data_IF_261762725508
#
_entry.id   IF_261762725508
#
_cell.length_a   1.000
_cell.length_b   1.000
_cell.length_c   1.000
_cell.angle_alpha   90.00
_cell.angle_beta   90.00
_cell.angle_gamma   90.00
#
_symmetry.space_group_name_H-M   'P 1'
#
loop_
_entity.id
_entity.type
_entity.pdbx_description
1 polymer ?
#
# COMPACT_ATOMS: atom_id res chain seq x y z
N UNK A 1 -33.44 12.59 13.98
CA UNK A 1 -32.91 13.52 12.89
C UNK A 1 -32.85 12.18 12.03
N UNK A 2 -33.19 12.41 10.90
CA UNK A 2 -32.92 11.75 9.33
C UNK A 2 -31.42 12.10 8.71
N UNK A 3 -30.87 11.26 8.17
CA UNK A 3 -29.56 11.55 8.00
C UNK A 3 -29.96 11.20 6.71
N UNK A 4 -29.43 12.49 5.34
CA UNK A 4 -29.50 12.09 4.10
C UNK A 4 -28.08 11.43 3.89
N UNK A 5 -27.67 10.48 3.36
CA UNK A 5 -26.40 10.13 2.89
C UNK A 5 -26.38 10.85 0.96
N UNK A 6 -25.85 11.54 0.78
CA UNK A 6 -24.88 12.09 -0.58
C UNK A 6 -24.34 10.95 -0.82
N UNK A 7 -24.46 10.78 -2.39
CA UNK A 7 -22.91 10.17 -2.90
C UNK A 7 -22.69 10.96 -4.24
N UNK A 8 -21.86 11.91 -4.00
CA UNK A 8 -21.06 13.01 -4.76
C UNK A 8 -20.92 12.53 -6.31
N UNK A 9 -20.52 11.28 -6.15
CA UNK A 9 -20.03 10.42 -7.32
C UNK A 9 -20.54 9.90 -8.27
N UNK A 10 -21.69 9.80 -7.82
CA UNK A 10 -23.03 8.95 -8.03
C UNK A 10 -24.02 10.25 -9.19
N UNK A 11 -24.03 11.58 -8.34
CA UNK A 11 -24.47 12.56 -9.00
C UNK A 11 -23.84 13.15 -10.12
N UNK A 12 -22.25 13.12 -9.86
CA UNK A 12 -21.49 13.56 -10.73
C UNK A 12 -21.24 12.48 -12.49
N UNK A 13 -21.48 11.32 -12.15
CA UNK A 13 -21.54 9.80 -12.91
C UNK A 13 -22.99 10.70 -13.37
N UNK A 14 -24.44 10.79 -13.23
CA UNK A 14 -25.04 10.99 -13.77
C UNK A 14 -25.36 12.23 -14.70
N UNK A 15 -24.61 13.50 -13.97
CA UNK A 15 -24.60 14.34 -15.08
C UNK A 15 -23.63 14.57 -16.12
N UNK A 16 -22.96 13.66 -16.15
CA UNK A 16 -21.94 13.21 -17.31
C UNK A 16 -22.52 12.31 -18.18
N UNK A 17 -23.56 11.03 -18.08
CA UNK A 17 -24.53 10.51 -18.82
C UNK A 17 -25.52 11.54 -19.44
N UNK A 18 -26.39 12.12 -18.67
CA UNK A 18 -27.09 13.21 -19.06
C UNK A 18 -26.68 14.47 -20.28
N UNK A 19 -25.36 14.59 -19.82
CA UNK A 19 -24.31 15.52 -21.00
C UNK A 19 -24.34 14.30 -22.39
N UNK A 20 -24.00 13.79 -22.30
CA UNK A 20 -23.96 12.68 -23.23
C UNK A 20 -25.27 12.67 -24.36
N UNK A 21 -25.83 12.25 -23.59
CA UNK A 21 -27.51 12.04 -23.88
C UNK A 21 -28.00 13.20 -25.08
N UNK A 22 -27.53 14.81 -24.15
CA UNK A 22 -27.86 16.00 -24.63
C UNK A 22 -27.35 15.92 -25.87
N UNK A 23 -25.83 16.06 -26.21
CA UNK A 23 -24.99 15.92 -27.11
C UNK A 23 -25.17 15.21 -27.63
N UNK A 24 -25.64 13.82 -28.01
CA UNK A 24 -26.14 12.74 -28.86
C UNK A 24 -27.37 13.69 -29.92
N UNK A 25 -28.68 14.07 -28.76
CA UNK A 25 -29.94 14.34 -29.38
C UNK A 25 -29.32 15.57 -30.28
N UNK A 26 -28.39 16.06 -29.94
CA UNK A 26 -28.05 17.73 -30.36
C UNK A 26 -27.54 17.42 -32.12
N UNK A 27 -26.46 16.44 -31.63
CA UNK A 27 -25.97 16.13 -32.80
C UNK A 27 -27.38 15.55 -34.08
N UNK A 28 -27.93 14.34 -33.69
CA UNK A 28 -29.21 13.98 -34.64
C UNK A 28 -29.75 15.26 -35.29
N UNK A 29 -30.55 16.12 -34.34
CA UNK A 29 -31.54 17.19 -34.43
C UNK A 29 -30.74 18.18 -36.17
N UNK A 30 -29.39 18.08 -35.22
CA UNK A 30 -28.80 19.02 -36.63
C UNK A 30 -28.69 18.42 -37.68
N UNK A 31 -27.96 16.98 -37.40
CA UNK A 31 -28.07 16.16 -39.12
C UNK A 31 -29.72 16.39 -39.92
N UNK A 32 -30.53 16.45 -39.18
CA UNK A 32 -31.81 15.97 -39.63
C UNK A 32 -32.56 17.61 -40.58
N UNK A 33 -31.73 18.46 -39.66
CA UNK A 33 -32.46 19.75 -39.78
C UNK A 33 -32.30 20.56 -41.30
N UNK A 34 -31.65 20.25 -42.04
CA UNK A 34 -31.82 20.71 -43.38
C UNK A 34 -32.19 19.58 -44.15
N UNK A 35 -32.90 18.47 -44.13
CA UNK A 35 -33.55 17.71 -44.86
C UNK A 35 -34.98 18.03 -44.69
N UNK A 36 -35.28 18.31 -43.30
CA UNK A 36 -36.64 18.55 -42.80
C UNK A 36 -37.20 19.68 -43.33
N UNK A 37 -36.36 20.75 -42.81
CA UNK A 37 -36.95 21.85 -42.91
C UNK A 37 -36.97 22.27 -44.69
N UNK A 38 -36.55 21.60 -45.26
CA UNK A 38 -36.56 22.35 -46.85
C UNK A 38 -37.18 21.29 -47.95
N UNK A 39 -38.08 20.99 -47.07
CA UNK A 39 -39.07 19.74 -47.87
C UNK A 39 -39.44 19.78 -49.34
N UNK A 40 -39.24 19.37 -50.49
CA UNK A 40 -39.62 20.02 -51.95
C UNK A 40 -40.72 19.64 -52.32
N UNK A 41 -42.04 20.34 -53.19
CA UNK A 41 -42.94 19.79 -52.91
C UNK A 41 -42.81 18.94 -54.35
N UNK A 42 -43.87 17.84 -53.62
CA UNK A 42 -43.98 16.35 -54.68
C UNK A 42 -44.65 17.01 -56.39
N UNK A 43 -44.96 17.55 -56.71
CA UNK A 43 -45.22 17.83 -58.36
C UNK A 43 -45.48 19.46 -57.84
N UNK A 44 -45.66 19.84 -59.21
CA UNK A 44 -45.68 21.26 -59.49
C UNK A 44 -46.97 22.29 -59.59
N UNK A 45 -47.76 21.40 -58.49
CA UNK A 45 -49.38 21.87 -58.33
C UNK A 45 -49.18 22.68 -56.68
N UNK A 46 -50.36 23.21 -56.71
CA UNK A 46 -50.52 23.96 -55.49
C UNK A 46 -50.38 23.52 -54.19
N UNK A 47 -51.08 22.01 -54.26
CA UNK A 47 -51.09 21.58 -53.12
C UNK A 47 -50.07 20.96 -52.51
N UNK A 48 -49.43 20.13 -53.53
CA UNK A 48 -47.87 19.84 -53.55
C UNK A 48 -46.98 20.97 -52.55
N UNK A 49 -46.91 22.23 -53.22
CA UNK A 49 -46.20 23.47 -52.91
C UNK A 49 -47.23 23.61 -51.12
N UNK A 50 -48.08 23.80 -50.85
CA UNK A 50 -48.54 23.70 -49.65
C UNK A 50 -48.50 22.74 -48.55
N UNK A 51 -48.32 21.52 -48.71
CA UNK A 51 -48.27 20.53 -48.23
C UNK A 51 -46.41 20.76 -47.51
N UNK A 52 -45.76 20.89 -48.87
CA UNK A 52 -44.18 21.18 -48.44
C UNK A 52 -44.18 22.11 -47.41
N UNK A 53 -44.59 23.59 -47.28
CA UNK A 53 -44.64 24.68 -46.88
C UNK A 53 -45.01 24.34 -45.28
N UNK A 54 -46.14 23.32 -45.35
CA UNK A 54 -47.03 22.99 -43.50
C UNK A 54 -45.96 22.27 -43.41
N UNK A 55 -45.42 21.59 -43.74
CA UNK A 55 -44.20 20.48 -43.24
C UNK A 55 -43.20 20.59 -42.83
N UNK A 56 -42.28 21.81 -43.80
CA UNK A 56 -41.33 22.62 -43.42
C UNK A 56 -41.61 23.79 -42.08
N UNK A 57 -42.68 24.57 -42.29
CA UNK A 57 -43.04 25.16 -41.34
C UNK A 57 -42.91 23.95 -39.69
N UNK A 58 -43.28 23.07 -39.55
CA UNK A 58 -43.44 22.60 -38.88
C UNK A 58 -42.18 21.96 -38.26
N UNK A 59 -41.29 21.52 -39.41
CA UNK A 59 -39.76 21.16 -38.95
C UNK A 59 -38.60 22.46 -38.53
N UNK A 60 -39.36 23.87 -38.93
CA UNK A 60 -38.70 25.17 -38.09
C UNK A 60 -39.38 25.19 -36.24
N UNK A 61 -40.32 24.61 -36.25
CA UNK A 61 -40.89 25.01 -35.00
C UNK A 61 -40.63 23.62 -34.56
N UNK A 62 -40.28 22.77 -34.63
CA UNK A 62 -39.60 21.78 -33.80
C UNK A 62 -38.45 22.11 -33.33
N UNK A 63 -37.31 22.75 -34.77
CA UNK A 63 -36.43 23.12 -34.14
C UNK A 63 -35.83 23.88 -33.14
N UNK A 64 -36.90 25.10 -33.08
CA UNK A 64 -36.88 25.82 -32.11
C UNK A 64 -37.26 25.69 -30.86
N UNK A 65 -38.10 24.69 -30.80
CA UNK A 65 -38.34 24.05 -29.55
C UNK A 65 -37.36 23.00 -28.62
N UNK A 66 -37.03 22.34 -29.72
CA UNK A 66 -35.67 21.71 -29.65
C UNK A 66 -34.07 22.20 -29.58
N UNK A 67 -34.15 23.43 -29.82
CA UNK A 67 -32.90 24.87 -29.13
C UNK A 67 -33.03 24.87 -27.54
N UNK A 68 -34.87 25.39 -27.15
CA UNK A 68 -34.76 25.73 -25.95
C UNK A 68 -34.91 24.37 -25.25
N UNK A 69 -34.88 23.28 -25.30
CA UNK A 69 -34.74 21.92 -24.77
C UNK A 69 -33.70 21.83 -24.47
N UNK A 70 -32.76 22.18 -25.32
CA UNK A 70 -31.00 21.93 -25.41
C UNK A 70 -30.61 22.80 -24.02
N UNK A 71 -31.29 24.10 -24.15
CA UNK A 71 -31.28 24.95 -23.23
C UNK A 71 -31.49 24.72 -21.64
N UNK A 72 -32.77 24.13 -21.45
CA UNK A 72 -33.13 23.46 -20.24
C UNK A 72 -32.47 22.66 -19.91
N UNK A 73 -32.07 21.78 -20.50
CA UNK A 73 -31.21 20.34 -20.20
C UNK A 73 -29.72 20.40 -19.60
N UNK A 74 -28.96 21.16 -20.43
CA UNK A 74 -27.84 22.40 -19.95
C UNK A 74 -27.65 22.76 -18.81
N UNK A 75 -28.82 23.71 -18.16
CA UNK A 75 -29.07 24.02 -16.88
C UNK A 75 -29.38 22.95 -16.07
N UNK A 76 -30.07 21.98 -16.04
CA UNK A 76 -30.20 20.70 -15.61
C UNK A 76 -29.16 20.13 -15.30
N UNK A 77 -28.14 19.55 -16.07
CA UNK A 77 -26.72 19.10 -16.09
C UNK A 77 -25.55 20.31 -15.24
N UNK A 78 -25.64 21.29 -15.47
CA UNK A 78 -24.98 21.82 -14.38
C UNK A 78 -25.42 22.16 -12.77
N UNK A 79 -26.54 22.18 -12.95
CA UNK A 79 -27.64 22.33 -11.22
C UNK A 79 -26.80 20.87 -10.43
N UNK A 80 -27.15 19.88 -11.64
CA UNK A 80 -26.88 18.10 -11.06
C UNK A 80 -25.38 18.48 -10.57
N UNK A 81 -24.37 18.83 -11.37
CA UNK A 81 -22.86 19.24 -11.08
C UNK A 81 -23.00 19.89 -9.96
N UNK A 82 -23.37 21.22 -9.83
CA UNK A 82 -22.99 22.44 -9.04
C UNK A 82 -23.89 21.43 -7.72
N UNK A 83 -24.56 20.48 -7.59
CA UNK A 83 -25.29 19.90 -6.44
C UNK A 83 -24.29 18.56 -5.34
N UNK A 84 -23.77 17.94 -6.55
CA UNK A 84 -22.61 17.04 -5.99
C UNK A 84 -21.74 17.62 -5.42
N UNK A 85 -20.79 18.90 -6.34
CA UNK A 85 -19.50 19.86 -5.19
C UNK A 85 -20.60 20.38 -4.60
N UNK A 86 -21.39 20.62 -4.19
CA UNK A 86 -21.82 21.59 -2.97
C UNK A 86 -21.77 19.96 -1.88
N UNK A 87 -22.52 18.65 -2.13
CA UNK A 87 -22.24 17.95 -1.05
C UNK A 87 -21.01 17.20 -0.67
N UNK A 88 -19.84 17.22 -1.85
CA UNK A 88 -18.68 17.21 -1.58
C UNK A 88 -17.89 18.17 -0.98
N UNK A 89 -18.66 19.31 -0.62
CA UNK A 89 -17.45 20.33 -0.05
C UNK A 89 -18.51 20.42 1.47
N UNK A 90 -19.36 19.92 1.42
CA UNK A 90 -19.94 19.47 2.84
C UNK A 90 -19.37 18.76 3.75
N UNK A 91 -19.30 17.22 2.99
CA UNK A 91 -18.43 16.29 3.48
C UNK A 91 -16.91 16.69 3.77
N UNK A 92 -16.18 17.35 3.24
CA UNK A 92 -14.99 17.63 3.56
C UNK A 92 -14.53 18.33 4.44
N UNK A 93 -15.93 19.96 4.54
CA UNK A 93 -16.13 20.38 5.71
C UNK A 93 -16.53 19.86 6.92
N UNK A 94 -17.35 18.72 7.22
CA UNK A 94 -17.54 17.90 8.32
C UNK A 94 -16.38 17.12 8.86
N UNK A 95 -15.48 16.98 7.80
CA UNK A 95 -14.25 16.04 8.56
C UNK A 95 -13.07 16.82 9.15
N UNK A 96 -12.58 17.90 8.40
CA UNK A 96 -11.56 18.70 9.09
C UNK A 96 -11.93 19.50 10.82
N UNK A 97 -13.42 20.04 11.36
CA UNK A 97 -13.40 20.35 12.20
C UNK A 97 -13.08 19.22 13.58
N UNK A 98 -13.18 18.20 12.93
CA UNK A 98 -13.38 16.91 14.13
C UNK A 98 -11.31 17.02 14.32
N UNK A 99 -10.99 17.05 13.11
CA UNK A 99 -9.31 16.49 12.90
C UNK A 99 -8.86 17.59 13.82
N UNK A 100 -8.88 19.22 13.26
CA UNK A 100 -8.28 20.24 13.95
C UNK A 100 -8.81 19.77 15.42
N UNK A 101 -9.79 19.79 16.08
CA UNK A 101 -10.03 19.77 17.42
C UNK A 101 -9.19 18.60 18.24
N UNK A 102 -9.14 17.41 17.42
CA UNK A 102 -8.13 16.13 18.22
C UNK A 102 -6.93 16.74 18.14
N UNK A 103 -6.35 17.34 16.83
CA UNK A 103 -4.81 17.34 16.70
C UNK A 103 -4.52 18.93 17.83
N UNK A 104 -5.24 19.56 17.86
CA UNK A 104 -5.23 20.59 18.72
C UNK A 104 -5.29 20.16 20.48
N UNK A 105 -5.98 19.33 20.49
CA UNK A 105 -6.48 18.48 22.03
C UNK A 105 -5.08 17.86 22.01
N UNK A 106 -4.62 17.17 21.45
CA UNK A 106 -3.11 16.19 21.30
C UNK A 106 -2.10 17.43 21.81
N UNK A 107 -2.09 17.92 20.98
CA UNK A 107 -0.95 19.44 21.22
C UNK A 107 -0.75 19.73 22.54
N UNK A 108 -1.81 19.91 22.82
CA UNK A 108 -1.88 20.63 24.89
C UNK A 108 -1.73 19.11 25.19
N UNK A 109 -2.18 18.54 25.05
CA UNK A 109 -1.78 17.15 26.21
C UNK A 109 -0.27 16.75 26.33
N UNK A 110 0.52 16.36 24.89
CA UNK A 110 1.58 16.34 24.49
C UNK A 110 3.14 17.43 24.68
N UNK A 111 2.25 18.95 24.79
CA UNK A 111 3.46 19.72 24.81
C UNK A 111 4.17 19.88 25.96
N UNK A 112 3.85 19.56 26.78
CA UNK A 112 4.40 19.26 28.81
C UNK A 112 5.38 18.34 28.13
N UNK A 113 5.38 16.98 27.63
CA UNK A 113 6.17 15.53 27.74
C UNK A 113 7.36 16.10 26.79
N UNK A 114 6.40 16.47 25.64
CA UNK A 114 7.52 16.88 24.33
C UNK A 114 8.45 18.02 25.15
N UNK A 115 7.95 19.15 25.74
CA UNK A 115 9.01 19.71 25.77
C UNK A 115 10.27 19.45 26.72
N UNK A 116 9.95 18.41 28.10
CA UNK A 116 10.25 18.11 29.42
C UNK A 116 11.80 16.84 28.89
N UNK A 117 10.93 15.82 28.07
CA UNK A 117 11.25 14.45 27.34
C UNK A 117 11.51 14.01 26.35
N UNK A 118 10.96 15.11 25.89
CA UNK A 118 11.47 14.91 23.98
C UNK A 118 10.54 13.78 23.22
N UNK A 119 9.46 13.70 24.19
CA UNK A 119 8.52 12.72 23.42
C UNK A 119 7.06 12.85 23.94
N UNK A 120 6.28 12.84 23.14
CA UNK A 120 4.67 12.84 23.46
C UNK A 120 4.14 12.12 24.09
N UNK A 121 3.36 12.34 25.34
CA UNK A 121 2.72 11.83 25.85
C UNK A 121 1.74 10.63 25.35
N UNK A 122 0.52 10.85 24.32
CA UNK A 122 -0.48 9.77 23.34
C UNK A 122 -0.17 10.22 22.07
N UNK A 123 0.08 9.17 21.19
CA UNK A 123 0.78 9.12 19.74
C UNK A 123 1.28 8.49 19.37
N UNK A 124 1.00 7.59 18.17
CA UNK A 124 1.04 6.63 17.70
C UNK A 124 2.57 6.92 16.78
N UNK A 125 3.88 6.08 17.23
CA UNK A 125 5.06 6.11 16.28
C UNK A 125 5.53 6.07 15.02
N UNK A 126 5.68 6.96 14.51
CA UNK A 126 5.67 7.01 12.90
C UNK A 126 6.27 5.99 12.56
N UNK A 127 6.40 5.20 11.43
CA UNK A 127 6.72 4.59 10.70
C UNK A 127 8.07 4.88 10.22
N UNK A 128 9.48 3.77 10.28
CA UNK A 128 10.99 4.18 9.89
C UNK A 128 10.91 4.25 7.91
N UNK A 129 11.86 5.01 7.94
CA UNK A 129 12.39 5.11 6.27
C UNK A 129 13.12 4.18 5.91
N UNK A 130 13.17 3.40 4.79
CA UNK A 130 13.93 2.37 4.39
C UNK A 130 15.31 2.16 5.45
N UNK A 131 15.96 1.51 5.80
CA UNK A 131 16.58 0.71 6.70
C UNK A 131 16.60 1.72 8.00
N UNK A 132 15.18 2.53 8.34
CA UNK A 132 15.64 2.97 9.66
C UNK A 132 14.50 2.19 10.42
N UNK A 133 14.70 2.71 12.30
CA UNK A 133 14.04 2.11 12.88
C UNK A 133 12.35 3.09 13.07
N UNK A 134 11.62 2.32 13.51
CA UNK A 134 10.39 2.81 13.53
C UNK A 134 10.06 3.97 14.83
N UNK A 135 9.48 4.77 14.84
CA UNK A 135 9.24 5.71 15.66
C UNK A 135 8.29 5.30 17.41
N UNK A 136 8.84 5.67 18.42
CA UNK A 136 8.35 4.97 19.64
C UNK A 136 6.88 5.60 19.75
N UNK A 137 5.70 4.58 19.90
CA UNK A 137 4.79 5.67 20.87
C UNK A 137 4.74 6.33 21.51
N UNK A 138 3.78 6.85 22.37
CA UNK A 138 3.66 7.91 23.09
C UNK A 138 4.08 7.57 24.80
N UNK A 139 4.44 8.29 25.34
CA UNK A 139 5.35 8.06 26.74
C UNK A 139 3.75 6.57 27.32
N UNK A 140 2.73 7.35 27.24
CA UNK A 140 1.40 6.70 27.99
C UNK A 140 1.08 5.80 27.02
N UNK A 141 0.58 5.99 25.70
CA UNK A 141 -0.73 5.77 25.22
C UNK A 141 0.03 5.71 23.98
N UNK A 142 0.16 4.77 22.97
CA UNK A 142 0.31 4.57 21.55
C UNK A 142 1.28 3.06 21.11
N UNK A 143 0.81 3.25 19.81
CA UNK A 143 1.89 1.60 19.33
C UNK A 143 2.91 2.38 18.66
N UNK A 144 3.81 1.57 18.79
CA UNK A 144 5.14 1.63 18.10
C UNK A 144 5.11 1.64 16.64
N UNK A 145 5.64 2.21 15.73
CA UNK A 145 6.19 2.51 13.98
C UNK A 145 6.45 1.31 13.73
N UNK A 146 6.31 0.85 12.64
CA UNK A 146 7.12 -0.35 12.02
C UNK A 146 8.81 0.24 11.32
N UNK A 147 9.85 -0.60 11.59
CA UNK A 147 10.45 -0.38 10.73
C UNK A 147 10.95 -0.37 9.59
N UNK A 148 11.31 0.64 8.76
CA UNK A 148 12.07 0.70 7.59
C UNK A 148 12.18 -0.68 7.30
N UNK A 149 11.85 -0.99 5.51
CA UNK A 149 12.89 -2.28 4.69
C UNK A 149 14.53 -1.83 4.42
N UNK A 150 15.12 -2.96 4.73
CA UNK A 150 16.54 -2.61 3.99
C UNK A 150 16.70 -2.60 2.44
N UNK A 151 17.44 -1.66 2.03
CA UNK A 151 18.02 -0.99 0.81
C UNK A 151 17.95 -2.38 -0.05
N UNK A 152 17.74 -3.13 -1.19
CA UNK A 152 18.13 -4.19 -1.93
C UNK A 152 19.10 -3.24 -3.21
N UNK A 153 20.25 -3.34 -3.64
CA UNK A 153 20.99 -2.80 -4.37
C UNK A 153 20.71 -3.71 -6.14
N UNK A 154 20.70 -2.90 -6.52
CA UNK A 154 20.43 -2.88 -8.40
C UNK A 154 21.23 -4.11 -8.81
N UNK A 155 20.49 -4.95 -9.82
CA UNK A 155 21.13 -6.51 -9.98
C UNK A 155 22.47 -6.14 -10.85
N UNK A 156 23.62 -6.96 -10.81
CA UNK A 156 24.91 -7.01 -11.15
C UNK A 156 25.97 -6.10 -10.42
N UNK A 157 25.60 -5.58 -9.32
CA UNK A 157 26.34 -5.06 -8.70
C UNK A 157 27.42 -5.87 -7.46
N UNK A 158 26.88 -7.03 -7.00
CA UNK A 158 26.97 -7.94 -5.82
C UNK A 158 26.93 -7.29 -5.07
N UNK A 159 26.63 -6.10 -4.65
CA UNK A 159 26.43 -5.49 -3.34
C UNK A 159 25.40 -6.23 -1.88
N UNK A 160 25.72 -6.08 -0.86
CA UNK A 160 25.35 -6.50 0.29
C UNK A 160 23.61 -6.15 0.26
N UNK A 161 22.70 -6.74 0.58
CA UNK A 161 21.17 -5.83 1.25
C UNK A 161 21.64 -5.25 2.41
N UNK A 162 20.63 -3.75 2.09
CA UNK A 162 20.44 -3.25 3.60
C UNK A 162 20.16 -4.04 4.40
N UNK A 163 20.05 -3.55 5.65
CA UNK A 163 19.65 -3.95 7.16
C UNK A 163 18.17 -3.15 7.01
N UNK A 164 16.99 -3.99 7.34
CA UNK A 164 15.89 -3.74 7.95
C UNK A 164 15.90 -3.01 9.26
N UNK A 165 14.97 -1.80 9.37
CA UNK A 165 15.35 -0.64 10.73
C UNK A 165 14.57 -2.14 11.67
N UNK A 166 14.82 -1.46 13.05
CA UNK A 166 13.87 -2.12 13.88
C UNK A 166 12.34 -1.61 14.35
N UNK A 167 11.83 -2.19 14.87
CA UNK A 167 10.30 -1.50 15.00
C UNK A 167 10.17 -0.44 16.48
N UNK A 168 9.44 0.17 16.35
CA UNK A 168 9.46 1.35 17.45
C UNK A 168 8.70 0.58 19.03
N UNK A 169 8.69 0.74 19.91
CA UNK A 169 8.06 0.34 21.68
C UNK A 169 7.10 0.77 21.49
N UNK A 170 6.16 -0.03 21.89
CA UNK A 170 4.41 0.98 22.42
C UNK A 170 4.73 1.50 23.30
N UNK A 171 3.70 2.24 24.13
CA UNK A 171 3.55 2.81 25.22
C UNK A 171 2.78 2.24 26.59
N UNK A 172 3.78 2.75 27.50
CA UNK A 172 4.41 2.13 28.94
C UNK A 172 2.53 1.78 29.47
N UNK A 173 1.49 2.33 29.09
CA UNK A 173 0.33 1.55 29.80
C UNK A 173 -0.38 0.99 28.96
N UNK A 174 -0.01 1.20 27.35
CA UNK A 174 -1.13 0.92 26.80
C UNK A 174 -0.47 0.96 24.55
N UNK A 175 -0.35 -0.07 24.19
CA UNK A 175 0.13 0.18 22.75
C UNK A 175 0.85 -1.20 22.58
N UNK A 176 0.36 -1.83 21.67
CA UNK A 176 1.52 -2.79 20.92
C UNK A 176 3.03 -2.07 20.35
N UNK A 177 4.06 -2.84 19.78
CA UNK A 177 5.13 -2.96 19.81
C UNK A 177 4.91 -2.69 18.08
N UNK A 178 5.88 -2.12 17.75
CA UNK A 178 5.89 -1.77 16.20
C UNK A 178 6.84 -3.54 14.95
N UNK A 179 6.11 -3.67 14.08
CA UNK A 179 7.02 -4.60 13.36
C UNK A 179 8.41 -4.44 12.70
N UNK A 180 9.37 -5.38 12.88
CA UNK A 180 10.78 -4.97 12.42
C UNK A 180 10.29 -4.75 11.17
N UNK A 181 11.78 -4.01 10.45
CA UNK A 181 11.49 -4.32 8.81
C UNK A 181 12.12 -5.46 8.04
N UNK A 182 11.97 -5.69 6.61
CA UNK A 182 12.41 -6.67 6.42
C UNK A 182 13.92 -6.45 5.53
N UNK A 183 14.94 -7.06 5.54
CA UNK A 183 15.97 -7.12 5.50
C UNK A 183 16.20 -6.86 3.72
N UNK A 184 17.00 -6.19 3.26
CA UNK A 184 17.05 -6.02 1.85
C UNK A 184 17.45 -6.92 0.54
N UNK A 185 17.53 -7.43 -0.14
CA UNK A 185 17.62 -8.62 -1.31
C UNK A 185 19.14 -8.06 -1.74
N UNK A 186 20.14 -8.92 -1.85
CA UNK A 186 21.80 -8.93 -2.13
C UNK A 186 21.53 -8.80 -3.63
N UNK A 187 22.19 -7.74 -3.86
CA UNK A 187 22.67 -7.58 -5.45
C UNK A 187 23.61 -8.81 -6.20
N UNK A 188 22.74 -9.11 -7.21
CA UNK A 188 22.96 -10.55 -8.18
C UNK A 188 24.76 -9.86 -9.13
N UNK A 189 25.54 -11.43 -8.54
CA UNK A 189 27.33 -10.74 -9.21
C UNK A 189 26.90 -10.42 -10.70
N UNK A 190 28.21 -10.71 -10.92
CA UNK A 190 28.75 -10.63 -12.45
C UNK A 190 29.45 -11.82 -12.93
N UNK A 191 29.22 -11.73 -14.04
CA UNK A 191 30.25 -13.13 -14.57
C UNK A 191 31.71 -13.14 -13.78
N UNK A 192 31.91 -14.25 -13.35
CA UNK A 192 33.05 -14.37 -12.07
C UNK A 192 33.23 -13.19 -10.99
N UNK A 193 32.10 -13.00 -10.76
CA UNK A 193 31.96 -11.88 -9.57
C UNK A 193 31.43 -12.32 -8.24
N UNK A 194 31.16 -12.25 -7.09
CA UNK A 194 30.48 -12.79 -6.04
C UNK A 194 29.04 -11.94 -6.40
N UNK A 195 27.92 -12.71 -6.13
CA UNK A 195 26.75 -12.02 -5.63
C UNK A 195 26.87 -11.93 -4.19
N UNK A 196 25.61 -10.55 -3.83
CA UNK A 196 25.69 -10.06 -2.40
C UNK A 196 24.60 -10.68 -1.69
N UNK A 197 24.92 -10.77 -0.02
CA UNK A 197 24.67 -11.53 0.83
C UNK A 197 22.96 -10.53 0.87
N UNK A 198 22.13 -11.36 1.66
CA UNK A 198 20.73 -10.87 2.13
C UNK A 198 20.89 -9.86 3.30
N UNK A 199 20.51 -8.75 3.09
CA UNK A 199 20.27 -8.01 4.63
C UNK A 199 19.90 -8.38 5.80
N UNK A 200 20.27 -8.31 6.59
CA UNK A 200 19.82 -8.55 8.03
C UNK A 200 18.54 -7.67 8.34
N UNK A 201 17.12 -8.24 9.02
CA UNK A 201 15.66 -7.76 9.55
C UNK A 201 16.08 -7.13 10.94
N UNK A 202 14.56 -6.48 11.15
CA UNK A 202 15.14 -5.30 11.98
C UNK A 202 14.21 -6.23 13.31
N UNK A 203 14.48 -6.30 14.56
CA UNK A 203 13.56 -6.72 15.66
C UNK A 203 12.24 -6.03 15.55
N UNK A 204 11.51 -6.74 16.31
CA UNK A 204 10.17 -6.83 16.49
C UNK A 204 10.13 -5.23 17.75
N UNK A 205 9.43 -4.22 18.33
CA UNK A 205 9.25 -3.52 18.94
C UNK A 205 8.36 -4.25 20.33
N UNK A 206 9.33 -4.01 21.59
CA UNK A 206 8.69 -4.31 22.94
C UNK A 206 7.26 -3.69 23.16
N UNK A 207 6.50 -3.40 24.01
CA UNK A 207 5.34 -3.12 24.53
C UNK A 207 5.02 -2.59 25.97
N UNK A 208 5.02 -1.94 26.83
CA UNK A 208 4.43 -1.75 28.11
C UNK A 208 3.74 -2.58 29.15
N UNK A 209 2.52 -1.97 30.00
CA UNK A 209 1.78 -3.10 30.60
C UNK A 209 1.08 -3.73 29.90
N UNK A 210 0.10 -3.48 28.64
CA UNK A 210 -0.73 -3.74 27.91
C UNK A 210 -0.21 -3.57 26.51
N UNK A 211 -0.25 -4.78 26.12
CA UNK A 211 -0.45 -4.46 24.12
C UNK A 211 0.59 -5.67 23.68
N UNK A 212 0.83 -5.74 22.73
CA UNK A 212 1.17 -7.39 22.07
C UNK A 212 2.79 -6.58 21.13
N UNK A 213 3.78 -7.31 21.54
CA UNK A 213 4.78 -7.22 21.23
C UNK A 213 5.06 -7.66 19.29
N UNK A 214 5.30 -6.52 18.76
CA UNK A 214 5.59 -6.43 17.40
C UNK A 214 6.53 -8.15 17.07
N UNK A 215 6.41 -8.09 15.25
CA UNK A 215 6.57 -9.67 15.04
C UNK A 215 8.10 -8.68 14.47
N UNK A 216 9.01 -9.90 14.54
CA UNK A 216 10.26 -9.61 14.04
C UNK A 216 10.36 -9.50 12.44
N UNK A 217 11.02 -8.61 11.69
CA UNK A 217 11.33 -8.95 9.84
C UNK A 217 11.63 -9.88 9.96
N UNK A 218 11.40 -10.28 8.25
CA UNK A 218 12.26 -11.32 7.43
C UNK A 218 13.45 -11.13 6.71
N UNK A 219 14.05 -12.10 6.76
CA UNK A 219 15.67 -11.13 6.69
C UNK A 219 15.77 -11.32 4.86
N UNK A 220 16.41 -10.84 4.22
CA UNK A 220 16.63 -10.38 2.63
C UNK A 220 17.11 -11.48 1.89
N UNK A 221 16.59 -11.78 1.09
CA UNK A 221 17.25 -12.66 0.02
C UNK A 221 18.47 -12.78 -0.51
N UNK A 222 19.64 -14.00 -0.30
CA UNK A 222 20.56 -13.60 -0.92
C UNK A 222 20.67 -13.53 -2.45
N UNK A 223 21.49 -12.64 -3.39
CA UNK A 223 21.63 -12.46 -4.38
C UNK A 223 22.06 -13.69 -5.54
N UNK A 224 21.75 -13.90 -6.53
CA UNK A 224 22.18 -15.17 -7.37
C UNK A 224 22.14 -14.70 -9.03
N UNK A 225 22.79 -15.07 -9.63
CA UNK A 225 22.84 -14.96 -11.11
C UNK A 225 23.68 -16.62 -11.75
N UNK A 226 23.35 -16.07 -12.86
CA UNK A 226 23.67 -17.12 -13.90
C UNK A 226 25.68 -16.57 -14.11
N UNK A 227 26.44 -17.26 -14.10
CA UNK A 227 28.13 -17.27 -14.13
C UNK A 227 28.67 -16.35 -12.81
N UNK A 228 27.95 -16.49 -11.75
CA UNK A 228 28.52 -15.61 -10.56
C UNK A 228 29.44 -16.37 -10.00
N UNK A 229 30.48 -16.18 -9.52
CA UNK A 229 31.22 -17.25 -8.30
C UNK A 229 31.16 -17.63 -7.45
N UNK A 230 30.44 -17.02 -6.75
CA UNK A 230 29.47 -17.17 -5.27
C UNK A 230 28.13 -16.53 -4.84
N UNK A 231 27.24 -17.92 -4.84
CA UNK A 231 25.89 -17.40 -4.16
C UNK A 231 25.73 -16.76 -2.86
N UNK A 232 24.88 -15.72 -3.04
CA UNK A 232 24.67 -14.89 -1.62
C UNK A 232 24.15 -15.42 -0.68
N UNK A 233 24.80 -15.73 0.62
CA UNK A 233 23.64 -16.30 1.74
C UNK A 233 22.28 -15.38 2.15
N UNK A 234 21.45 -15.91 2.54
CA UNK A 234 20.04 -15.27 2.85
C UNK A 234 20.55 -14.30 4.34
N UNK A 235 19.95 -13.58 4.42
CA UNK A 235 19.93 -12.90 5.71
C UNK A 235 19.11 -13.46 7.25
N UNK A 236 19.47 -12.81 8.47
CA UNK A 236 19.20 -13.40 9.08
C UNK A 236 17.54 -12.64 9.64
N UNK A 237 16.60 -13.48 10.20
CA UNK A 237 15.40 -12.72 10.65
C UNK A 237 15.89 -12.58 11.90
N UNK A 238 14.58 -11.45 11.96
CA UNK A 238 14.60 -10.81 13.39
C UNK A 238 13.63 -11.67 14.63
N UNK A 239 14.12 -11.46 15.76
CA UNK A 239 13.43 -11.83 16.96
C UNK A 239 11.98 -10.92 16.95
N UNK A 240 10.92 -11.54 17.37
CA UNK A 240 10.23 -10.87 17.97
C UNK A 240 9.93 -9.97 19.19
N UNK A 241 9.49 -9.13 19.63
CA UNK A 241 9.51 -8.13 20.40
C UNK A 241 8.37 -8.82 21.60
N UNK A 242 8.99 -8.31 22.94
CA UNK A 242 8.26 -8.91 24.32
C UNK A 242 7.01 -8.16 24.25
N UNK A 243 5.56 -9.33 24.38
CA UNK A 243 4.13 -8.83 25.17
C UNK A 243 4.34 -8.12 26.40
N UNK A 244 3.22 -7.63 26.85
CA UNK A 244 2.94 -6.45 27.61
C UNK A 244 3.18 -7.34 28.95
N UNK A 245 3.79 -6.75 30.06
CA UNK A 245 4.18 -7.40 31.47
C UNK A 245 2.80 -8.11 31.80
N UNK A 246 1.75 -7.14 32.05
CA UNK A 246 0.54 -7.59 32.62
C UNK A 246 -0.66 -8.65 31.52
N UNK A 247 -0.62 -8.11 30.02
CA UNK A 247 -1.68 -8.74 29.73
C UNK A 247 -0.71 -8.21 27.78
N UNK A 248 -0.79 -9.54 26.93
CA UNK A 248 -0.61 -9.39 26.22
C UNK A 248 0.54 -10.47 25.21
N UNK A 249 0.74 -10.41 23.98
CA UNK A 249 1.16 -11.77 23.13
C UNK A 249 2.50 -11.08 22.78
N UNK A 250 3.11 -11.96 23.15
CA UNK A 250 4.62 -12.21 22.52
C UNK A 250 4.89 -11.85 20.92
N UNK A 251 5.58 -11.01 20.01
CA UNK A 251 5.97 -10.99 18.54
C UNK A 251 5.87 -12.07 17.78
N UNK A 252 5.94 -12.78 17.07
CA UNK A 252 6.44 -14.14 15.95
C UNK A 252 7.72 -13.47 16.13
N UNK A 253 8.74 -14.10 15.88
CA UNK A 253 10.22 -14.10 15.16
C UNK A 253 9.47 -14.01 13.64
N UNK A 254 10.82 -13.56 12.70
CA UNK A 254 10.48 -13.19 11.22
C UNK A 254 11.20 -14.61 10.45
N UNK A 255 11.16 -14.85 9.61
CA UNK A 255 11.89 -15.75 8.76
C UNK A 255 13.02 -15.46 8.15
N UNK A 256 13.51 -16.19 8.36
CA UNK A 256 15.13 -16.24 7.67
C UNK A 256 15.04 -16.33 5.90
N UNK A 257 16.07 -15.18 5.35
CA UNK A 257 15.97 -14.90 3.72
C UNK A 257 16.66 -16.53 3.20
N UNK A 258 16.04 -16.74 2.29
CA UNK A 258 16.76 -17.42 1.07
C UNK A 258 18.03 -17.32 0.53
N UNK A 259 18.72 -18.31 0.88
CA UNK A 259 20.17 -18.43 -0.47
C UNK A 259 19.93 -17.51 -1.86
N UNK A 260 20.80 -17.30 -2.57
CA UNK A 260 21.10 -16.95 -3.39
C UNK A 260 21.26 -18.25 -4.68
N UNK A 261 20.34 -18.29 -5.86
CA UNK A 261 20.48 -19.25 -6.92
C UNK A 261 21.63 -19.27 -8.06
N UNK A 262 22.27 -20.04 -8.37
CA UNK A 262 23.35 -20.02 -9.18
C UNK A 262 23.02 -20.84 -10.43
N UNK A 263 22.76 -20.04 -11.64
CA UNK A 263 22.11 -21.15 -12.76
C UNK A 263 23.45 -21.95 -13.46
N UNK A 264 24.25 -21.36 -14.36
CA UNK A 264 25.36 -21.79 -14.99
C UNK A 264 27.07 -21.06 -14.55
N UNK A 265 27.68 -22.12 -14.35
CA UNK A 265 29.04 -20.96 -14.03
C UNK A 265 30.35 -21.83 -14.73
N UNK A 266 31.49 -21.43 -14.43
CA UNK A 266 32.78 -22.17 -15.45
C UNK A 266 33.18 -23.14 -14.43
N UNK A 267 32.49 -23.60 -13.36
CA UNK A 267 32.36 -24.81 -12.23
C UNK A 267 31.59 -25.12 -11.56
N UNK A 268 31.16 -25.97 -11.34
CA UNK A 268 29.77 -26.02 -10.23
C UNK A 268 30.43 -25.13 -9.29
N UNK A 269 29.11 -24.00 -9.58
CA UNK A 269 29.70 -23.00 -7.47
C UNK A 269 28.24 -23.31 -6.77
N UNK A 270 28.68 -23.73 -5.62
CA UNK A 270 27.28 -23.71 -4.76
C UNK A 270 26.46 -22.74 -4.25
N UNK A 271 25.40 -22.69 -3.78
CA UNK A 271 24.09 -22.40 -4.34
C UNK A 271 24.29 -21.66 -2.65
N UNK A 272 23.90 -20.51 -2.11
CA UNK A 272 23.79 -19.60 -1.05
C UNK A 272 23.21 -20.60 -0.22
N UNK A 273 23.27 -20.20 1.30
CA UNK A 273 23.16 -20.68 2.12
C UNK A 273 21.37 -19.80 2.99
N UNK A 274 20.69 -20.34 3.29
CA UNK A 274 19.79 -19.77 3.95
C UNK A 274 20.06 -19.01 5.32
N UNK A 275 19.30 -18.15 5.60
CA UNK A 275 19.25 -17.37 6.80
C UNK A 275 18.68 -17.71 7.62
N UNK A 276 18.97 -17.73 9.02
CA UNK A 276 18.74 -18.18 10.27
C UNK A 276 17.11 -17.24 10.60
N UNK A 277 16.38 -18.36 10.97
CA UNK A 277 15.00 -17.51 12.03
C UNK A 277 15.11 -16.88 12.89
N UNK A 278 14.19 -15.81 13.72
CA UNK A 278 14.12 -15.77 14.40
C UNK A 278 13.11 -16.03 15.48
N UNK A 279 13.93 -15.85 16.79
CA UNK A 279 13.02 -16.23 17.92
C UNK A 279 11.67 -15.38 18.38
N UNK A 280 10.72 -15.89 18.37
CA UNK A 280 9.47 -15.62 19.19
C UNK A 280 9.99 -14.46 20.52
N UNK A 281 8.95 -13.63 20.32
CA UNK A 281 8.97 -12.47 21.97
C UNK A 281 8.54 -13.56 23.49
N UNK A 282 8.82 -13.12 23.90
CA UNK A 282 8.00 -13.48 26.08
C UNK A 282 7.25 -12.78 25.62
N UNK A 283 6.17 -13.38 26.58
CA UNK A 283 5.03 -12.67 27.10
C UNK A 283 5.34 -12.33 28.60
N UNK A 284 4.42 -11.07 29.34
CA UNK A 284 4.52 -11.31 30.91
C UNK A 284 3.71 -11.87 31.84
N UNK A 285 2.64 -11.57 32.34
CA UNK A 285 1.86 -12.46 33.14
C UNK A 285 0.84 -13.34 32.65
N UNK A 286 0.12 -12.79 31.63
CA UNK A 286 -1.28 -13.28 30.98
C UNK A 286 -0.67 -12.67 29.54
N UNK A 287 -0.84 -13.78 28.74
CA UNK A 287 -0.64 -14.25 27.23
C UNK A 287 0.41 -15.07 26.79
N UNK A 288 0.44 -15.12 25.17
CA UNK A 288 1.26 -16.45 24.44
C UNK A 288 2.42 -16.08 24.38
N UNK A 289 3.30 -16.86 24.25
CA UNK A 289 4.66 -16.46 23.38
C UNK A 289 3.96 -16.30 22.14
N UNK A 290 5.33 -15.46 21.29
CA UNK A 290 5.13 -15.46 20.41
C UNK A 290 6.21 -16.70 19.44
N UNK A 291 5.25 -17.21 18.20
CA UNK A 291 6.13 -18.71 17.76
C UNK A 291 7.60 -18.01 17.22
N UNK A 292 8.84 -18.89 16.91
CA UNK A 292 9.83 -18.96 16.69
C UNK A 292 9.49 -18.78 14.73
N UNK A 293 10.58 -18.00 14.14
CA UNK A 293 10.44 -17.84 13.20
C UNK A 293 11.23 -19.38 12.11
N UNK A 294 11.04 -19.74 11.03
CA UNK A 294 11.68 -20.59 10.11
C UNK A 294 12.92 -20.27 9.97
N UNK A 295 14.01 -21.17 9.90
CA UNK A 295 14.89 -20.66 8.87
C UNK A 295 15.04 -20.37 6.96
N UNK A 296 15.45 -19.92 6.73
CA UNK A 296 15.42 -19.72 4.99
C UNK A 296 15.85 -20.70 4.17
N UNK A 297 15.38 -21.05 3.23
CA UNK A 297 15.88 -22.21 1.98
C UNK A 297 17.12 -22.04 1.61
N UNK A 298 17.82 -23.28 1.40
CA UNK A 298 19.37 -23.15 0.65
C UNK A 298 18.94 -22.61 -0.80
N UNK A 299 19.77 -21.63 -1.19
CA UNK A 299 19.85 -21.65 -2.68
C UNK A 299 20.45 -22.84 -3.72
N UNK A 300 19.93 -23.18 -4.56
CA UNK A 300 19.83 -24.37 -5.56
C UNK A 300 21.23 -24.27 -6.20
N UNK A 301 22.39 -25.18 -6.22
CA UNK A 301 24.01 -24.97 -6.57
C UNK A 301 23.50 -24.76 -8.01
N UNK A 302 24.63 -23.90 -8.91
CA UNK A 302 25.14 -23.74 -10.74
C UNK A 302 25.55 -25.35 -10.97
N UNK A 303 25.22 -25.52 -12.60
CA UNK A 303 25.76 -26.17 -13.59
C UNK A 303 26.60 -25.90 -13.71
N UNK A 304 28.46 -26.31 -13.76
CA UNK A 304 29.74 -26.01 -14.64
C UNK A 304 29.42 -26.71 -16.13
N UNK A 305 30.35 -25.67 -16.96
CA UNK A 305 30.43 -26.18 -18.31
C UNK A 305 31.06 -27.47 -18.65
N UNK A 306 32.02 -27.31 -17.45
CA UNK A 306 32.86 -28.96 -17.52
C UNK A 306 31.85 -30.15 -17.08
N UNK A 307 30.73 -29.87 -16.82
CA UNK A 307 29.64 -31.07 -16.54
C UNK A 307 29.47 -31.18 -14.77
N UNK A 308 30.50 -30.36 -14.13
CA UNK A 308 30.35 -30.22 -12.53
C UNK A 308 29.08 -29.80 -12.13
N UNK A 309 28.57 -30.01 -11.02
CA UNK A 309 27.60 -29.70 -10.43
C UNK A 309 27.83 -28.61 -9.31
N UNK A 310 27.73 -27.50 -8.80
CA UNK A 310 27.54 -27.25 -7.53
C UNK A 310 26.39 -27.59 -6.42
N UNK A 311 26.93 -27.63 -5.55
CA UNK A 311 26.40 -28.51 -4.28
C UNK A 311 24.88 -27.61 -3.93
N UNK A 312 23.73 -27.82 -3.44
CA UNK A 312 22.70 -27.01 -2.95
C UNK A 312 23.07 -26.32 -1.66
N UNK A 313 22.92 -25.07 -1.35
CA UNK A 313 23.14 -24.47 -0.30
C UNK A 313 22.11 -24.96 1.17
N UNK A 314 23.21 -24.72 2.27
CA UNK A 314 22.45 -25.55 3.74
C UNK A 314 20.95 -24.68 3.71
N UNK A 315 20.38 -25.24 4.31
CA UNK A 315 19.13 -24.38 5.05
C UNK A 315 19.23 -23.92 6.32
N UNK A 316 18.84 -22.73 6.25
CA UNK A 316 18.88 -21.78 7.80
C UNK A 316 18.33 -22.76 8.76
N UNK A 317 18.95 -22.32 10.22
CA UNK A 317 18.10 -23.45 11.29
C UNK A 317 16.84 -22.56 11.57
N UNK A 318 16.06 -23.04 12.15
CA UNK A 318 14.74 -22.54 12.40
C UNK A 318 15.18 -21.97 14.10
N UNK A 319 14.31 -20.84 14.79
CA UNK A 319 14.18 -20.68 15.87
C UNK A 319 13.17 -20.92 16.87
N UNK A 320 13.75 -20.34 18.05
CA UNK A 320 12.80 -21.09 19.06
C UNK A 320 11.78 -19.71 19.43
N UNK A 321 10.06 -20.16 19.79
CA UNK A 321 9.54 -19.59 20.68
C UNK A 321 9.74 -18.94 21.38
N UNK A 322 9.16 -17.59 21.94
CA UNK A 322 9.25 -16.94 23.18
C UNK A 322 9.12 -17.94 24.95
N UNK A 323 9.18 -17.35 25.77
CA UNK A 323 8.92 -17.82 26.58
C UNK A 323 7.24 -17.59 27.31
N UNK A 324 6.44 -18.20 27.47
CA UNK A 324 4.71 -17.95 27.76
C UNK A 324 4.82 -17.09 29.38
N UNK A 325 3.37 -16.90 29.64
CA UNK A 325 3.03 -16.52 30.13
C UNK A 325 3.17 -17.59 31.91
N UNK A 326 3.08 -16.27 32.78
CA UNK A 326 2.79 -17.26 33.83
C UNK A 326 1.54 -18.06 34.68
N UNK A 327 0.65 -17.57 33.92
CA UNK A 327 -1.11 -17.98 34.58
C UNK A 327 -1.91 -18.43 33.21
#
# INVERSE_FOLDING_TARGET
MSYVIAAPELLAGAATDLAGLGSTLQIANRAAAATITGVPAAGADDVSAALAAVFSGHALDYQALSAQMAGVHQRFVQALTASGSSYAAAEAANTNPLQGVEEHLLGVLNSPTQALLGRPLIRDGAAGAPGQDGGDGGLLLGNGGAGGTGYSPTTGSGAVGGDGGAGGTGGWLYGSGGSGGIGGVGGSGTIGAPSGHGGSCGLGGGTGLFGQGGAGGNGGQGGGENFASTAGAGGPAGTGGHGGWLYGNGGAGGIGGAGGVVGSSEGGVDGGVGGSGGSGGATGLLGNSGAGGTGGQGGGGGRGFDGSLGAGGAEGTGAVGGSGGWL
#
